data_IF_495753753107
#
_entry.id   IF_495753753107
#
_cell.length_a   1.000
_cell.length_b   1.000
_cell.length_c   1.000
_cell.angle_alpha   90.00
_cell.angle_beta   90.00
_cell.angle_gamma   90.00
#
_symmetry.space_group_name_H-M   'P 1'
#
loop_
_entity.id
_entity.type
_entity.pdbx_description
1 polymer ?
#
# COMPACT_ATOMS: atom_id res chain seq x y z
N UNK A 1 5.62 -1.69 10.59
CA UNK A 1 4.57 -1.41 9.80
C UNK A 1 3.97 -0.43 10.15
N UNK A 2 4.38 1.23 10.28
CA UNK A 2 3.88 2.16 9.78
C UNK A 2 3.06 2.12 8.89
N UNK A 3 1.86 2.76 9.82
CA UNK A 3 0.78 3.20 8.82
C UNK A 3 1.01 4.49 8.70
N UNK A 4 0.99 5.14 7.63
CA UNK A 4 1.09 7.06 7.05
C UNK A 4 0.55 7.27 5.69
N UNK A 5 0.19 8.20 5.68
CA UNK A 5 -0.46 9.10 4.24
C UNK A 5 1.21 10.19 3.99
N UNK A 6 0.78 10.70 2.56
CA UNK A 6 1.35 11.22 2.27
C UNK A 6 0.97 13.08 2.13
N UNK A 7 1.69 14.34 2.12
CA UNK A 7 1.36 15.22 2.29
C UNK A 7 0.15 15.47 1.40
N UNK A 8 -0.63 16.23 1.30
CA UNK A 8 -1.63 16.64 0.26
C UNK A 8 -1.27 16.96 -1.14
N UNK A 9 -0.38 17.97 -0.64
CA UNK A 9 0.71 19.07 -1.87
C UNK A 9 1.32 18.13 -2.61
N UNK A 10 1.70 16.42 -1.88
CA UNK A 10 2.31 15.61 -2.20
C UNK A 10 1.80 14.88 -3.79
N UNK A 11 0.69 14.76 -3.11
CA UNK A 11 -0.18 14.15 -3.98
C UNK A 11 -0.97 14.92 -5.01
N UNK A 12 -1.13 16.20 -4.80
CA UNK A 12 -1.50 17.04 -5.76
C UNK A 12 -0.72 17.42 -6.64
N UNK A 13 0.80 17.41 -6.82
CA UNK A 13 1.76 17.30 -8.13
C UNK A 13 1.18 16.38 -8.99
N UNK A 14 0.67 14.97 -8.72
CA UNK A 14 0.91 14.36 -9.56
C UNK A 14 0.19 14.45 -10.71
N UNK A 15 -1.36 14.77 -10.24
CA UNK A 15 -1.99 15.93 -11.44
C UNK A 15 -1.20 17.03 -12.40
N UNK A 16 -0.60 17.67 -11.67
CA UNK A 16 0.35 18.91 -12.06
C UNK A 16 1.61 17.86 -13.41
N UNK A 17 1.73 16.58 -12.88
CA UNK A 17 2.50 15.50 -13.87
C UNK A 17 1.76 15.15 -14.88
N UNK A 18 0.53 15.32 -15.14
CA UNK A 18 -0.09 15.23 -16.05
C UNK A 18 -1.17 13.34 -16.04
N UNK A 19 -1.15 13.28 -14.82
CA UNK A 19 -2.63 12.45 -14.18
C UNK A 19 -3.39 12.65 -13.73
N UNK A 20 -4.46 13.53 -14.09
CA UNK A 20 -5.43 13.86 -14.13
C UNK A 20 -6.27 12.79 -13.15
N UNK A 21 -6.92 13.62 -12.29
CA UNK A 21 -8.08 12.87 -11.29
C UNK A 21 -6.86 11.80 -10.14
N UNK A 22 -5.54 12.32 -10.71
CA UNK A 22 -4.68 12.11 -9.66
C UNK A 22 -4.16 13.45 -8.13
N UNK A 23 -5.61 13.69 -7.64
CA UNK A 23 -5.25 14.60 -6.33
C UNK A 23 -5.61 14.00 -4.91
N UNK A 24 -5.24 14.98 -3.95
CA UNK A 24 -5.53 14.25 -2.65
C UNK A 24 -6.98 14.02 -2.45
N UNK A 25 -7.99 14.79 -2.83
CA UNK A 25 -9.43 14.61 -2.84
C UNK A 25 -9.46 13.51 -3.34
N UNK A 26 -9.20 13.00 -4.69
CA UNK A 26 -9.74 11.91 -5.12
C UNK A 26 -8.75 11.25 -4.83
N UNK A 27 -8.25 10.69 -4.50
CA UNK A 27 -7.63 9.42 -3.70
C UNK A 27 -8.16 8.88 -2.36
N UNK A 28 -8.46 10.27 -1.72
CA UNK A 28 -9.28 10.20 -0.25
C UNK A 28 -10.03 9.06 0.14
N UNK A 29 -11.23 8.37 -0.71
CA UNK A 29 -12.08 7.94 -1.28
C UNK A 29 -11.70 6.39 -0.92
N UNK A 30 -10.46 6.57 -1.75
CA UNK A 30 -9.82 4.81 -1.55
C UNK A 30 -9.21 4.59 -0.54
N UNK A 31 -7.90 5.99 -0.36
CA UNK A 31 -7.66 5.36 0.81
C UNK A 31 -8.73 4.76 2.01
N UNK A 32 -9.68 5.68 2.73
CA UNK A 32 -10.95 5.28 3.44
C UNK A 32 -11.60 4.05 2.98
N UNK A 33 -11.47 3.11 1.64
CA UNK A 33 -12.21 2.45 1.50
C UNK A 33 -11.26 1.26 1.66
N UNK A 34 -10.00 1.16 1.67
CA UNK A 34 -8.76 0.39 2.05
C UNK A 34 -8.69 0.14 3.22
N UNK A 35 -8.85 1.19 4.31
CA UNK A 35 -8.54 1.15 5.47
C UNK A 35 -10.21 0.83 6.21
N UNK A 36 -9.56 -0.06 7.49
CA UNK A 36 -10.16 -0.46 8.71
C UNK A 36 -9.57 0.21 9.76
N UNK A 37 -9.21 1.42 10.65
CA UNK A 37 -8.25 1.88 11.27
C UNK A 37 -9.84 0.74 12.74
N UNK A 38 -9.05 0.64 13.87
CA UNK A 38 -9.33 0.29 15.31
C UNK A 38 -8.67 1.34 16.20
N UNK A 39 -9.56 2.13 16.40
CA UNK A 39 -9.38 3.62 17.93
C UNK A 39 -8.62 2.74 18.58
N UNK A 40 -7.63 4.22 19.19
CA UNK A 40 -7.09 3.68 20.41
C UNK A 40 -7.68 3.39 21.77
N UNK A 41 -6.75 2.59 22.75
CA UNK A 41 -7.53 2.51 23.94
C UNK A 41 -7.23 3.54 24.61
N UNK A 42 -7.78 3.73 25.86
CA UNK A 42 -7.53 4.76 26.63
C UNK A 42 -5.90 5.20 27.73
N UNK A 43 -5.41 3.98 27.27
CA UNK A 43 -4.12 3.77 27.35
C UNK A 43 -3.44 4.90 26.16
N UNK A 44 -3.32 3.79 25.46
CA UNK A 44 -2.74 4.41 24.10
C UNK A 44 -2.60 5.80 23.71
N UNK A 45 -4.08 6.39 24.15
CA UNK A 45 -4.65 7.75 24.49
C UNK A 45 -3.32 8.45 24.87
N UNK A 46 -3.61 8.21 26.73
CA UNK A 46 -2.17 8.61 27.40
C UNK A 46 -1.24 9.04 26.96
N UNK A 47 -1.28 7.48 26.32
CA UNK A 47 0.89 7.75 25.85
C UNK A 47 0.74 8.61 23.98
N UNK A 48 -0.39 9.29 23.88
CA UNK A 48 -0.07 10.27 22.96
C UNK A 48 -1.10 10.46 21.58
N UNK A 49 -1.50 8.42 21.45
CA UNK A 49 -2.10 8.04 20.44
C UNK A 49 -3.36 8.73 20.13
N UNK A 50 -3.59 9.44 18.74
CA UNK A 50 -4.73 10.22 18.06
C UNK A 50 -5.13 9.74 17.41
N UNK A 51 -6.33 9.84 16.70
CA UNK A 51 -6.80 9.67 15.34
C UNK A 51 -7.61 11.14 14.83
N UNK A 52 -7.86 11.31 13.81
CA UNK A 52 -8.98 11.99 13.32
C UNK A 52 -10.34 10.81 12.43
N UNK A 53 -11.40 10.71 12.83
CA UNK A 53 -12.15 9.84 12.36
C UNK A 53 -13.20 10.48 10.67
N UNK A 54 -12.90 11.20 10.63
CA UNK A 54 -13.53 12.35 9.57
C UNK A 54 -12.07 12.05 8.22
N UNK A 55 -10.71 11.31 8.39
CA UNK A 55 -10.38 10.88 7.70
C UNK A 55 -9.13 9.40 7.98
N UNK A 56 -10.27 8.47 8.30
CA UNK A 56 -9.24 7.45 8.34
C UNK A 56 -11.06 6.51 8.25
N UNK A 57 -10.77 5.21 7.15
CA UNK A 57 -11.49 4.24 6.97
C UNK A 57 -11.79 3.23 8.23
N UNK A 58 -13.11 2.53 8.63
CA UNK A 58 -13.47 1.81 9.51
C UNK A 58 -13.83 0.48 8.86
N UNK A 59 -13.81 -0.23 7.68
CA UNK A 59 -14.82 -1.28 6.94
C UNK A 59 -13.57 -1.49 5.69
N UNK A 60 -12.94 -0.98 5.43
CA UNK A 60 -12.03 -1.42 4.49
C UNK A 60 -11.18 -2.65 4.94
N UNK A 61 -10.37 -3.74 4.12
CA UNK A 61 -9.84 -4.94 4.29
C UNK A 61 -8.79 -5.15 4.86
N UNK A 62 -7.91 -4.02 4.91
CA UNK A 62 -6.66 -3.69 5.80
C UNK A 62 -6.96 -3.21 7.05
N UNK A 63 -6.71 -4.13 8.28
CA UNK A 63 -6.97 -3.84 9.64
C UNK A 63 -5.53 -3.03 9.95
N UNK A 64 -5.91 -1.73 10.48
CA UNK A 64 -5.16 -0.44 11.13
C UNK A 64 -5.19 -0.27 12.80
N UNK A 65 -4.46 -0.49 13.13
CA UNK A 65 -4.41 0.22 14.50
C UNK A 65 -3.26 0.32 15.22
N UNK A 66 -3.21 0.36 16.99
CA UNK A 66 -1.88 0.82 18.03
C UNK A 66 -1.27 -0.56 18.39
N UNK A 67 -0.16 -0.66 18.36
CA UNK A 67 0.50 -1.44 19.53
C UNK A 67 0.31 -1.40 20.49
N UNK A 68 0.16 -2.47 21.07
CA UNK A 68 -0.24 -2.89 22.56
C UNK A 68 0.89 -2.43 23.67
N UNK A 69 2.42 -2.62 22.95
CA UNK A 69 3.73 -1.83 23.36
C UNK A 69 3.42 -0.46 23.53
N UNK A 70 2.72 0.00 23.01
CA UNK A 70 2.71 2.10 23.07
C UNK A 70 2.13 2.24 24.46
N UNK A 71 1.68 1.60 24.90
CA UNK A 71 1.01 1.32 26.34
C UNK A 71 1.87 1.55 27.13
N UNK A 72 3.13 0.53 27.05
CA UNK A 72 4.47 0.25 28.32
C UNK A 72 5.32 1.26 27.94
N UNK A 73 5.12 2.57 28.95
CA UNK A 73 6.15 3.68 29.08
C UNK A 73 5.59 5.15 28.95
N UNK A 74 6.55 6.31 29.13
CA UNK A 74 6.54 7.50 29.23
C UNK A 74 7.31 8.07 27.60
N UNK A 75 8.11 7.66 27.12
CA UNK A 75 9.29 7.85 25.79
C UNK A 75 8.46 8.95 24.93
N UNK A 76 7.16 8.33 24.66
CA UNK A 76 6.58 9.40 23.54
C UNK A 76 6.28 10.37 24.10
N UNK A 77 5.64 10.86 25.55
CA UNK A 77 5.27 11.63 26.22
C UNK A 77 6.22 12.80 26.42
N UNK A 78 7.61 12.18 26.90
CA UNK A 78 8.69 12.93 27.17
C UNK A 78 9.13 13.33 25.49
N UNK A 79 9.44 12.36 24.39
CA UNK A 79 9.45 13.09 22.98
C UNK A 79 8.38 14.40 22.51
N UNK A 80 7.14 14.32 22.83
CA UNK A 80 6.04 15.48 22.46
C UNK A 80 6.37 16.62 23.34
N UNK A 81 7.04 16.58 24.65
CA UNK A 81 7.03 18.02 25.28
C UNK A 81 8.67 18.65 24.29
N UNK A 82 9.32 17.64 24.61
CA UNK A 82 10.30 18.13 23.77
C UNK A 82 10.55 18.60 22.30
N UNK A 83 9.75 18.11 21.50
CA UNK A 83 9.37 18.35 20.41
C UNK A 83 8.67 19.88 20.24
N UNK A 84 7.71 19.82 21.14
CA UNK A 84 6.99 21.29 21.49
C UNK A 84 8.25 22.24 22.00
N UNK A 85 9.05 21.79 22.91
CA UNK A 85 10.17 23.04 23.70
C UNK A 85 10.81 23.43 22.13
N UNK A 86 10.82 22.32 21.02
CA UNK A 86 12.08 23.21 20.21
C UNK A 86 10.59 23.61 19.27
N UNK A 87 9.59 24.00 19.31
CA UNK A 87 8.32 24.80 18.47
C UNK A 87 8.29 23.84 17.10
N UNK A 88 8.12 22.42 17.39
CA UNK A 88 7.92 21.64 16.72
C UNK A 88 6.13 21.28 17.08
N UNK A 89 4.95 21.39 16.16
CA UNK A 89 3.58 21.30 16.63
C UNK A 89 3.67 19.57 16.94
N UNK A 90 2.26 19.29 17.91
CA UNK A 90 2.11 17.94 17.70
C UNK A 90 1.05 18.08 16.83
N UNK A 91 0.80 17.22 16.09
CA UNK A 91 -0.40 16.69 14.60
C UNK A 91 -1.25 15.66 15.33
N UNK A 92 -2.57 15.77 15.55
CA UNK A 92 -3.01 14.78 15.69
C UNK A 92 -3.62 13.56 15.08
N UNK A 93 -3.31 14.20 13.26
CA UNK A 93 -3.24 12.54 12.52
C UNK A 93 -2.61 13.01 11.38
N UNK A 94 -1.30 12.10 10.93
CA UNK A 94 -0.75 12.34 9.54
C UNK A 94 -1.50 11.93 8.54
N UNK A 95 -2.46 10.96 8.65
CA UNK A 95 -3.16 10.65 7.90
C UNK A 95 -4.11 11.68 7.09
N UNK A 96 -4.49 12.46 7.78
CA UNK A 96 -5.29 13.62 6.93
C UNK A 96 -4.72 14.95 6.21
N UNK A 97 -3.19 13.99 5.62
CA UNK A 97 -2.10 14.97 4.72
C UNK A 97 -1.75 15.68 5.27
N UNK A 98 -1.55 16.22 6.40
CA UNK A 98 -0.72 17.26 7.24
C UNK A 98 0.28 16.60 7.78
N UNK A 99 1.44 16.24 7.57
CA UNK A 99 2.57 15.41 8.13
C UNK A 99 3.92 15.93 9.29
N UNK A 100 3.34 17.64 8.60
CA UNK A 100 4.48 18.32 9.84
C UNK A 100 4.47 18.36 11.54
N UNK A 101 5.22 17.61 12.25
CA UNK A 101 4.62 17.49 13.37
C UNK A 101 5.36 16.51 14.30
N UNK A 102 5.08 16.25 15.44
CA UNK A 102 5.22 15.19 16.30
C UNK A 102 3.88 14.56 16.10
N UNK A 103 3.77 13.08 15.76
CA UNK A 103 2.73 12.26 15.84
C UNK A 103 2.97 10.63 16.49
N UNK A 104 2.16 10.22 17.15
CA UNK A 104 2.28 8.60 17.27
C UNK A 104 1.39 8.08 16.48
N UNK A 105 1.55 7.45 15.04
CA UNK A 105 1.02 6.99 14.11
C UNK A 105 0.79 5.65 14.30
N UNK A 106 -0.50 4.83 13.76
CA UNK A 106 -0.73 3.27 13.63
C UNK A 106 0.03 2.73 12.99
N UNK A 107 -0.42 1.46 13.06
CA UNK A 107 0.17 0.48 12.16
C UNK A 107 -0.81 -0.63 11.63
N UNK A 108 -0.18 -1.09 10.61
CA UNK A 108 -0.83 -2.14 9.58
C UNK A 108 -1.06 -3.65 10.81
N UNK A 109 -1.86 -3.42 11.65
CA UNK A 109 -1.97 -4.84 12.57
C UNK A 109 -3.50 -5.13 12.60
N UNK A 110 -3.39 -6.49 12.82
CA UNK A 110 -5.16 -6.70 13.69
C UNK A 110 -4.64 -6.39 15.32
N UNK A 111 -5.45 -6.09 15.66
CA UNK A 111 -5.37 -5.51 16.94
C UNK A 111 -5.83 -6.64 17.77
N UNK A 112 -7.16 -7.61 17.32
CA UNK A 112 -7.29 -8.55 18.29
C UNK A 112 -5.97 -9.80 18.26
N UNK A 113 -5.86 -9.79 17.55
CA UNK A 113 -4.95 -11.10 16.79
C UNK A 113 -3.04 -10.46 17.49
N UNK A 114 -3.14 -9.12 17.50
CA UNK A 114 -1.84 -8.76 18.06
C UNK A 114 -0.85 -9.07 17.15
N UNK A 115 -1.58 -9.07 15.64
CA UNK A 115 -0.31 -9.61 14.32
C UNK A 115 -0.31 -8.97 13.37
N UNK A 116 0.94 -8.71 12.93
CA UNK A 116 1.25 -8.30 11.51
C UNK A 116 -0.08 -8.28 10.59
N UNK A 117 -0.86 -7.49 9.99
CA UNK A 117 -1.52 -7.19 8.69
C UNK A 117 -1.08 -6.77 7.08
N UNK A 118 -0.57 -8.15 6.86
CA UNK A 118 -0.08 -7.77 5.47
C UNK A 118 -1.25 -7.82 4.31
N UNK A 119 -0.70 -8.03 3.43
CA UNK A 119 -2.23 -7.52 1.83
C UNK A 119 -2.45 -8.78 1.73
N UNK A 120 -2.40 -10.06 1.94
CA UNK A 120 -2.45 -11.79 2.09
C UNK A 120 -3.64 -11.49 3.00
N UNK A 121 -3.63 -11.46 3.94
CA UNK A 121 -4.14 -11.37 5.43
C UNK A 121 -5.47 -10.58 4.69
N UNK A 122 -5.36 -9.40 4.37
CA UNK A 122 -6.32 -8.29 4.16
C UNK A 122 -7.12 -8.23 2.97
N UNK A 123 -6.18 -9.29 1.95
CA UNK A 123 -6.92 -8.86 0.08
C UNK A 123 -6.85 -10.40 -0.22
N UNK A 124 -6.47 -11.34 0.16
CA UNK A 124 -6.19 -12.80 -0.83
C UNK A 124 -7.14 -13.94 0.76
N UNK A 125 -6.61 -14.08 1.94
CA UNK A 125 -7.14 -14.99 2.48
C UNK A 125 -8.65 -14.91 2.69
N UNK A 126 -9.07 -13.92 2.96
CA UNK A 126 -10.83 -14.11 2.97
C UNK A 126 -11.65 -14.13 1.65
N UNK A 127 -10.81 -14.44 0.94
CA UNK A 127 -11.33 -14.24 -0.93
C UNK A 127 -11.16 -15.43 -1.32
N UNK A 128 -10.20 -16.38 -0.85
CA UNK A 128 -8.96 -17.36 -1.69
C UNK A 128 -9.73 -18.58 -2.19
N UNK A 129 -11.03 -18.96 -1.48
CA UNK A 129 -12.38 -19.86 -1.52
C UNK A 129 -12.96 -19.59 -3.22
N UNK A 130 -13.13 -18.36 -3.73
CA UNK A 130 -13.37 -17.91 -5.35
C UNK A 130 -12.69 -18.18 -6.32
N UNK A 131 -14.07 -19.47 -6.63
CA UNK A 131 -13.20 -20.34 -8.30
C UNK A 131 -12.53 -19.18 -9.72
N UNK A 132 -12.67 -18.08 -9.47
CA UNK A 132 -12.10 -17.76 -10.81
C UNK A 132 -11.16 -16.79 -9.95
N UNK A 133 -10.56 -17.05 -8.77
CA UNK A 133 -9.32 -16.30 -8.38
C UNK A 133 -8.17 -17.50 -8.47
N UNK A 134 -7.10 -17.16 -9.05
CA UNK A 134 -5.72 -18.36 -9.06
C UNK A 134 -4.90 -17.48 -8.52
N UNK A 135 -4.33 -18.40 -7.89
CA UNK A 135 -2.61 -18.41 -7.07
C UNK A 135 -1.83 -19.03 -7.58
N UNK A 136 -0.84 -18.71 -8.48
CA UNK A 136 0.62 -19.87 -9.07
C UNK A 136 1.22 -18.91 -7.48
N UNK A 137 1.73 -20.01 -6.63
CA UNK A 137 2.58 -20.24 -6.04
C UNK A 137 4.00 -20.58 -6.14
N UNK A 138 5.18 -19.46 -6.00
CA UNK A 138 6.54 -20.29 -6.27
C UNK A 138 6.81 -20.12 -7.95
N UNK A 139 6.12 -19.39 -8.32
CA UNK A 139 6.09 -19.31 -9.75
C UNK A 139 6.66 -17.51 -10.48
N UNK A 140 7.76 -17.78 -11.10
CA UNK A 140 8.50 -16.60 -11.61
C UNK A 140 7.97 -15.65 -12.78
N UNK A 141 7.11 -14.79 -12.82
CA UNK A 141 7.10 -14.17 -14.41
C UNK A 141 8.37 -13.32 -14.94
N UNK A 142 8.66 -13.92 -16.21
CA UNK A 142 10.05 -13.48 -16.24
C UNK A 142 9.86 -12.51 -17.56
N UNK A 143 9.14 -12.14 -18.01
CA UNK A 143 8.71 -11.31 -19.38
C UNK A 143 7.51 -11.41 -19.71
N UNK A 144 6.98 -10.74 -20.45
CA UNK A 144 5.34 -10.56 -21.41
C UNK A 144 5.55 -11.25 -22.67
N UNK A 145 4.77 -11.87 -23.50
CA UNK A 145 5.22 -11.89 -24.79
C UNK A 145 3.94 -11.19 -25.72
N UNK A 146 3.79 -10.98 -26.87
CA UNK A 146 3.02 -10.05 -27.75
C UNK A 146 2.56 -10.84 -28.38
N UNK A 147 1.14 -10.35 -28.87
CA UNK A 147 0.43 -11.07 -30.57
C UNK A 147 1.05 -10.06 -31.52
N UNK A 148 0.32 -11.32 -32.42
CA UNK A 148 1.03 -10.67 -33.38
C UNK A 148 0.41 -9.64 -34.28
N UNK A 149 1.41 -8.72 -34.55
CA UNK A 149 0.80 -7.00 -35.01
C UNK A 149 2.39 -6.06 -34.86
N UNK A 150 2.12 -4.61 -35.31
CA UNK A 150 3.15 -3.90 -35.37
C UNK A 150 3.67 -3.60 -34.11
N UNK A 151 4.82 -2.55 -34.17
CA UNK A 151 5.68 -2.47 -32.44
C UNK A 151 4.84 -1.29 -32.63
N UNK A 152 3.67 -0.50 -33.32
CA UNK A 152 3.26 0.95 -32.70
C UNK A 152 1.93 0.59 -31.80
N UNK A 153 1.91 -0.85 -31.71
CA UNK A 153 0.11 -1.09 -31.54
C UNK A 153 0.60 -2.68 -30.85
N UNK A 154 1.49 -2.83 -29.73
CA UNK A 154 2.04 -3.64 -29.26
C UNK A 154 1.02 -4.08 -27.90
N UNK A 155 0.29 -5.60 -28.31
CA UNK A 155 -1.09 -6.16 -27.21
C UNK A 155 -0.31 -7.08 -26.34
N UNK A 156 -0.30 -7.06 -25.51
CA UNK A 156 0.38 -8.14 -24.28
C UNK A 156 -0.57 -9.51 -24.59
N UNK A 157 -0.14 -10.63 -25.18
CA UNK A 157 -1.12 -12.10 -25.22
C UNK A 157 -1.09 -12.80 -24.05
N UNK A 158 0.01 -12.27 -23.11
CA UNK A 158 0.11 -13.11 -21.99
C UNK A 158 2.04 -12.60 -21.16
N UNK A 159 2.16 -13.97 -20.36
CA UNK A 159 3.36 -13.74 -19.36
C UNK A 159 3.61 -14.98 -19.52
N UNK A 160 5.01 -15.45 -20.01
CA UNK A 160 6.11 -16.17 -19.63
C UNK A 160 6.63 -16.72 -18.46
N UNK A 161 6.60 -17.65 -17.72
CA UNK A 161 6.50 -17.73 -16.42
C UNK A 161 7.75 -19.49 -16.49
N UNK A 162 8.34 -19.04 -15.14
CA UNK A 162 8.93 -20.21 -14.96
C UNK A 162 8.57 -20.81 -13.26
N UNK A 163 7.64 -22.35 -13.12
CA UNK A 163 7.23 -23.25 -12.23
C UNK A 163 8.10 -23.20 -11.02
N UNK A 164 7.54 -23.83 -9.95
CA UNK A 164 8.52 -23.60 -9.08
C UNK A 164 9.42 -25.46 -9.01
N UNK A 165 8.34 -26.39 -10.47
CA UNK A 165 9.50 -27.46 -11.18
C UNK A 165 10.79 -27.04 -12.05
N UNK A 166 11.25 -25.52 -12.06
CA UNK A 166 11.69 -24.87 -13.16
C UNK A 166 11.43 -25.14 -14.67
N UNK A 167 10.25 -25.56 -14.95
CA UNK A 167 9.43 -25.43 -15.82
C UNK A 167 8.61 -24.18 -16.78
N UNK A 168 9.65 -23.94 -17.89
CA UNK A 168 9.57 -22.53 -18.30
C UNK A 168 7.63 -22.59 -19.54
N UNK A 169 6.67 -22.14 -19.01
CA UNK A 169 5.79 -22.05 -19.91
C UNK A 169 4.60 -20.86 -20.31
N UNK A 170 3.89 -20.34 -20.44
CA UNK A 170 3.17 -19.00 -21.10
C UNK A 170 1.45 -19.46 -20.72
N UNK A 171 1.36 -18.08 -19.85
CA UNK A 171 0.36 -18.12 -19.30
C UNK A 171 -0.75 -17.30 -20.12
N UNK A 172 -1.87 -17.15 -21.07
CA UNK A 172 -2.55 -16.13 -22.09
C UNK A 172 -3.43 -15.99 -21.16
N UNK A 173 -3.35 -14.00 -21.70
CA UNK A 173 -4.39 -13.44 -20.88
C UNK A 173 -5.45 -12.73 -21.82
N UNK A 174 -7.03 -13.09 -21.62
CA UNK A 174 -8.01 -12.41 -22.78
C UNK A 174 -8.27 -11.28 -22.38
N UNK A 175 -7.66 -10.25 -21.18
CA UNK A 175 -8.28 -9.01 -21.63
C UNK A 175 -6.66 -8.30 -21.37
N UNK A 176 -6.22 -8.18 -20.24
CA UNK A 176 -5.16 -7.52 -19.67
C UNK A 176 -4.29 -8.01 -18.94
N UNK A 177 -2.79 -7.96 -19.01
CA UNK A 177 -1.94 -8.01 -17.72
C UNK A 177 -1.14 -7.19 -17.28
N UNK A 178 -1.52 -6.81 -15.98
CA UNK A 178 -0.74 -6.03 -14.81
C UNK A 178 0.39 -6.34 -14.14
N UNK A 179 1.09 -5.76 -14.42
CA UNK A 179 2.54 -6.31 -14.01
C UNK A 179 2.45 -5.67 -12.12
N UNK A 180 2.28 -5.93 -11.22
CA UNK A 180 2.45 -5.73 -9.75
C UNK A 180 3.75 -6.46 -9.09
N UNK A 181 5.20 -6.40 -9.84
CA UNK A 181 5.96 -7.47 -9.02
C UNK A 181 7.31 -6.14 -8.56
N UNK A 182 6.35 -5.18 -7.78
CA UNK A 182 7.31 -3.94 -7.31
C UNK A 182 8.37 -3.11 -8.25
N UNK A 183 8.49 -2.39 -7.69
CA UNK A 183 9.42 -1.09 -8.20
C UNK A 183 10.62 -1.56 -8.79
N UNK A 184 11.41 -2.37 -8.36
CA UNK A 184 12.71 -3.08 -8.76
C UNK A 184 12.28 -4.12 -9.97
N UNK A 185 11.35 -5.13 -9.71
CA UNK A 185 11.18 -5.82 -10.91
C UNK A 185 10.32 -6.26 -12.14
N UNK A 186 8.85 -4.80 -11.61
CA UNK A 186 8.04 -4.66 -12.93
C UNK A 186 9.16 -3.91 -14.15
N UNK A 187 9.75 -2.81 -13.86
CA UNK A 187 10.74 -2.37 -15.11
C UNK A 187 11.46 -3.42 -16.16
N UNK A 188 12.20 -4.20 -14.54
CA UNK A 188 13.05 -5.51 -15.46
C UNK A 188 12.04 -6.52 -16.34
N UNK A 189 11.14 -6.34 -15.89
CA UNK A 189 9.95 -7.84 -16.60
C UNK A 189 9.54 -7.01 -17.88
N UNK A 190 9.50 -5.53 -18.29
CA UNK A 190 9.59 -4.77 -19.08
C UNK A 190 10.50 -4.95 -20.56
N UNK A 191 11.40 -4.11 -19.84
CA UNK A 191 12.85 -4.61 -20.34
C UNK A 191 13.00 -5.81 -20.79
N UNK A 192 13.06 -7.19 -20.23
CA UNK A 192 13.22 -8.42 -21.10
C UNK A 192 12.17 -8.63 -21.57
N UNK A 193 10.61 -7.83 -22.09
CA UNK A 193 10.04 -8.07 -22.94
C UNK A 193 10.10 -6.75 -24.36
N UNK A 194 11.17 -6.62 -24.44
CA UNK A 194 11.84 -5.46 -24.96
C UNK A 194 10.80 -3.91 -25.09
N UNK A 195 10.33 -3.47 -23.80
CA UNK A 195 9.76 -2.65 -23.88
C UNK A 195 10.68 -1.59 -22.28
N UNK A 196 11.77 -0.97 -23.38
CA UNK A 196 12.68 -0.14 -22.55
C UNK A 196 13.54 0.77 -23.42
N UNK A 197 14.79 1.24 -22.64
CA UNK A 197 15.18 2.06 -23.57
C UNK A 197 16.29 0.89 -24.93
N UNK A 198 16.28 1.61 -26.08
CA UNK A 198 17.42 0.14 -26.79
C UNK A 198 18.66 0.73 -26.82
N UNK A 199 19.03 1.84 -26.27
CA UNK A 199 20.32 1.98 -26.78
C UNK A 199 21.26 1.79 -25.84
#
# INVERSE_FOLDING_TARGET
>A
MAYTRAEDVQIDVWQKLGNEGWTWKDLLPYYLKSENLTAPTSSQVAAGAAYNPAVNGKEGPLKVGWSGSLASGNLSVALNRTFQAAGVPWVEDVNGGKMRGFNIYPSTLDVDLNVREDAARAYYFPYDDRKNLHLLENTTANRLFWKNGSAEEAIADGVEITSADGKVTRVHAKKEVIISAGALRSPLILELSGVGNPT
#
